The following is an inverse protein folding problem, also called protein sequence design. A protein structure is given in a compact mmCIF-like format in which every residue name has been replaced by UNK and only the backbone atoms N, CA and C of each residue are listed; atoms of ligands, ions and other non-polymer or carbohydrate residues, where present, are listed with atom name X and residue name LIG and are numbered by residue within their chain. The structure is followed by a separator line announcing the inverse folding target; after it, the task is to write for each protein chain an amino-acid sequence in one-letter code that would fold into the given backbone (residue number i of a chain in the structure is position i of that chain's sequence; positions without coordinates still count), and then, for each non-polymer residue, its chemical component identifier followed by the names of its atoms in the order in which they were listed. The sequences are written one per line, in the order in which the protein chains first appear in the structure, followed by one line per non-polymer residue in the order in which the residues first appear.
data_IF_655884531587
#
_entry.id   IF_655884531587
#
_cell.length_a   1.000
_cell.length_b   1.000
_cell.length_c   1.000
_cell.angle_alpha   90.00
_cell.angle_beta   90.00
_cell.angle_gamma   90.00
#
_symmetry.space_group_name_H-M   'P 1'
#
loop_
_entity.id
_entity.type
_entity.pdbx_description
1 polymer ?
#
# COMPACT_ATOMS: atom_id res chain seq x y z
N UNK A 1 -10.68 -30.06 -21.20
CA UNK A 1 -11.47 -29.08 -22.40
C UNK A 1 -10.47 -28.74 -23.81
N UNK A 2 -9.75 -27.98 -23.53
CA UNK A 2 -8.60 -26.91 -24.00
C UNK A 2 -7.83 -28.02 -24.68
N UNK A 3 -7.14 -28.52 -24.04
CA UNK A 3 -6.23 -29.42 -24.39
C UNK A 3 -6.97 -30.42 -26.03
N UNK A 4 -8.17 -30.72 -25.51
CA UNK A 4 -8.81 -31.59 -26.19
C UNK A 4 -9.10 -31.32 -27.43
N UNK A 5 -9.38 -29.69 -27.43
CA UNK A 5 -9.51 -28.74 -28.70
C UNK A 5 -8.45 -28.29 -29.13
N UNK A 6 -7.37 -28.07 -29.12
CA UNK A 6 -6.00 -28.24 -29.56
C UNK A 6 -5.78 -29.52 -30.55
N UNK A 7 -5.89 -30.24 -29.69
CA UNK A 7 -5.65 -31.89 -30.08
C UNK A 7 -6.85 -32.19 -31.38
N UNK A 8 -7.79 -32.19 -31.47
CA UNK A 8 -9.08 -32.44 -32.63
C UNK A 8 -9.10 -31.08 -33.94
N UNK A 9 -8.85 -29.90 -33.55
CA UNK A 9 -8.97 -28.86 -34.42
C UNK A 9 -7.87 -28.69 -34.93
N UNK A 10 -6.59 -28.89 -34.37
CA UNK A 10 -5.47 -28.64 -34.78
C UNK A 10 -5.03 -27.06 -35.14
N UNK A 11 -4.55 -26.46 -36.70
CA UNK A 11 -4.68 -25.48 -37.00
C UNK A 11 -6.24 -24.67 -36.97
N UNK A 12 -6.97 -25.10 -37.07
CA UNK A 12 -8.18 -24.27 -37.50
C UNK A 12 -8.72 -23.50 -35.97
N UNK A 13 -8.02 -23.47 -35.13
CA UNK A 13 -8.46 -23.02 -33.72
C UNK A 13 -6.77 -21.98 -34.05
N UNK A 14 -7.71 -20.22 -34.15
CA UNK A 14 -6.36 -19.13 -33.73
C UNK A 14 -6.39 -19.23 -32.67
N UNK A 15 -5.89 -19.64 -31.99
CA UNK A 15 -5.23 -18.43 -30.76
C UNK A 15 -4.97 -17.21 -30.81
N UNK A 16 -5.36 -16.34 -29.83
CA UNK A 16 -5.51 -14.79 -30.14
C UNK A 16 -4.90 -14.31 -28.79
N UNK A 17 -4.50 -12.78 -29.11
CA UNK A 17 -3.63 -12.43 -28.05
C UNK A 17 -4.94 -12.02 -26.80
N UNK A 18 -6.51 -12.45 -26.75
CA UNK A 18 -7.24 -12.19 -26.08
C UNK A 18 -7.34 -13.90 -25.28
N UNK A 19 -7.49 -14.80 -26.06
CA UNK A 19 -7.41 -16.27 -25.48
C UNK A 19 -6.06 -16.19 -24.56
N UNK A 20 -4.45 -15.88 -25.35
CA UNK A 20 -3.78 -15.81 -24.10
C UNK A 20 -3.99 -14.93 -22.99
N UNK A 21 -4.35 -14.10 -22.82
CA UNK A 21 -4.54 -12.89 -21.79
C UNK A 21 -5.50 -13.79 -21.10
N UNK A 22 -6.46 -14.50 -21.66
CA UNK A 22 -8.10 -15.26 -20.67
C UNK A 22 -7.34 -16.64 -20.16
N UNK A 23 -6.38 -16.96 -20.36
CA UNK A 23 -5.46 -17.91 -20.44
C UNK A 23 -4.55 -17.19 -18.73
N UNK A 24 -3.78 -16.41 -18.90
CA UNK A 24 -3.39 -16.29 -17.71
C UNK A 24 -3.90 -15.57 -16.58
N UNK A 25 -5.13 -14.73 -16.92
CA UNK A 25 -5.75 -14.42 -15.94
C UNK A 25 -7.27 -15.63 -15.25
N UNK A 26 -6.57 -16.50 -15.24
CA UNK A 26 -7.75 -17.79 -15.33
C UNK A 26 -6.84 -17.87 -13.68
N UNK A 27 -7.17 -17.99 -12.51
CA UNK A 27 -7.16 -17.86 -11.23
C UNK A 27 -7.05 -19.72 -10.59
N UNK A 28 -7.60 -20.66 -11.58
CA UNK A 28 -7.40 -21.90 -10.91
C UNK A 28 -6.50 -22.81 -11.87
N UNK A 29 -6.22 -22.18 -13.08
CA UNK A 29 -5.77 -22.88 -14.01
C UNK A 29 -5.04 -21.80 -15.00
N UNK A 30 -4.17 -21.48 -14.44
CA UNK A 30 -3.57 -20.29 -15.39
C UNK A 30 -2.28 -20.54 -16.05
N UNK A 31 -1.70 -21.24 -14.71
CA UNK A 31 -0.30 -22.12 -15.09
C UNK A 31 -0.10 -22.90 -16.37
N UNK A 32 -1.33 -23.55 -15.84
CA UNK A 32 -1.40 -25.11 -16.63
C UNK A 32 -2.42 -24.88 -18.46
N UNK A 33 -3.15 -24.06 -18.06
CA UNK A 33 -3.35 -23.55 -19.47
C UNK A 33 -2.18 -22.67 -20.30
N UNK A 34 -1.41 -21.83 -19.56
CA UNK A 34 -0.54 -21.15 -20.38
C UNK A 34 0.45 -21.84 -21.23
N UNK A 35 0.75 -23.07 -19.81
CA UNK A 35 1.84 -24.12 -20.71
C UNK A 35 1.50 -24.48 -21.48
N UNK A 36 0.17 -25.33 -21.49
CA UNK A 36 0.04 -25.62 -22.34
C UNK A 36 0.00 -25.27 -24.13
N UNK A 37 -0.42 -23.68 -23.71
CA UNK A 37 -0.78 -22.59 -24.91
C UNK A 37 0.62 -22.92 -25.69
N UNK A 38 2.13 -22.46 -24.57
CA UNK A 38 3.17 -22.14 -25.06
C UNK A 38 3.66 -23.45 -25.83
N UNK A 39 3.27 -24.77 -24.95
CA UNK A 39 4.14 -26.08 -25.79
C UNK A 39 3.55 -26.35 -27.09
N UNK A 40 2.00 -26.55 -27.32
CA UNK A 40 1.36 -26.84 -28.59
C UNK A 40 1.06 -25.81 -29.71
N UNK A 41 1.18 -24.27 -29.33
CA UNK A 41 0.94 -23.42 -30.01
C UNK A 41 2.22 -22.19 -29.81
N UNK A 42 2.96 -22.42 -28.95
CA UNK A 42 4.26 -21.23 -28.46
C UNK A 42 4.50 -20.23 -29.81
N UNK A 43 4.30 -20.64 -30.80
CA UNK A 43 4.66 -19.93 -32.14
C UNK A 43 3.34 -18.71 -32.50
N UNK A 44 2.39 -18.91 -31.67
CA UNK A 44 1.05 -17.74 -32.29
C UNK A 44 1.13 -16.98 -31.28
N UNK A 45 1.69 -17.47 -30.23
CA UNK A 45 1.72 -16.49 -28.81
C UNK A 45 3.00 -15.52 -28.68
N UNK A 46 2.69 -14.34 -29.30
CA UNK A 46 3.64 -13.42 -28.87
C UNK A 46 3.41 -12.92 -27.09
N UNK A 47 4.57 -13.06 -26.41
CA UNK A 47 4.40 -12.02 -24.97
C UNK A 47 4.27 -11.02 -25.22
N UNK A 48 3.04 -10.56 -25.06
CA UNK A 48 3.20 -8.65 -24.92
C UNK A 48 3.10 -8.46 -23.49
N UNK A 49 3.63 -6.80 -22.83
CA UNK A 49 3.66 -6.36 -21.87
C UNK A 49 1.88 -6.11 -21.16
N UNK A 50 1.25 -6.40 -21.94
CA UNK A 50 -0.05 -6.68 -21.32
C UNK A 50 -0.59 -8.28 -20.66
N UNK A 51 -0.04 -8.81 -21.29
CA UNK A 51 0.42 -10.41 -20.87
C UNK A 51 0.67 -10.52 -19.52
N UNK A 52 2.20 -9.77 -19.72
CA UNK A 52 2.86 -10.35 -18.49
C UNK A 52 2.28 -9.02 -17.05
N UNK A 53 1.90 -8.13 -17.27
CA UNK A 53 1.25 -7.10 -16.81
C UNK A 53 -0.14 -7.64 -16.35
N UNK A 54 -1.04 -8.42 -16.85
CA UNK A 54 -1.75 -9.49 -16.15
C UNK A 54 -1.52 -10.24 -15.39
N UNK A 55 -0.53 -11.27 -16.07
CA UNK A 55 0.52 -12.13 -14.45
C UNK A 55 0.70 -11.61 -13.15
N UNK A 56 1.07 -10.55 -13.58
CA UNK A 56 1.99 -10.07 -12.51
C UNK A 56 0.56 -9.27 -11.21
N UNK A 57 -0.76 -9.09 -11.90
CA UNK A 57 -1.55 -8.46 -11.39
C UNK A 57 -2.48 -9.63 -10.85
N UNK A 58 -2.73 -10.92 -11.22
CA UNK A 58 -3.58 -11.99 -11.00
C UNK A 58 -3.50 -12.47 -10.03
N UNK A 59 -4.56 -12.92 -8.96
CA UNK A 59 -4.05 -14.28 -7.83
C UNK A 59 -3.10 -15.38 -8.46
N UNK A 60 -2.61 -16.18 -7.76
CA UNK A 60 -1.68 -17.13 -8.42
C UNK A 60 -1.24 -16.72 -9.45
N UNK A 61 -0.94 -15.55 -10.24
CA UNK A 61 -0.27 -15.05 -11.41
C UNK A 61 1.26 -14.96 -11.06
N UNK A 62 1.92 -15.10 -10.20
CA UNK A 62 3.14 -15.24 -10.02
C UNK A 62 3.66 -16.60 -10.58
N UNK A 63 2.96 -17.45 -10.51
CA UNK A 63 3.23 -19.01 -11.36
C UNK A 63 3.33 -19.05 -12.74
N UNK A 64 2.02 -18.07 -13.53
CA UNK A 64 1.89 -17.81 -14.58
C UNK A 64 3.80 -16.60 -15.23
N UNK A 65 3.70 -16.17 -14.08
CA UNK A 65 4.77 -15.09 -14.31
C UNK A 65 6.04 -15.48 -14.34
N UNK A 66 6.23 -16.95 -13.11
CA UNK A 66 7.86 -17.45 -13.73
C UNK A 66 7.80 -18.63 -14.70
N UNK A 67 6.26 -19.38 -15.23
CA UNK A 67 6.92 -20.15 -16.36
C UNK A 67 7.08 -19.01 -17.59
N UNK A 68 6.35 -18.08 -17.67
CA UNK A 68 6.70 -17.12 -18.75
C UNK A 68 8.27 -16.05 -18.93
N UNK A 69 8.68 -16.09 -17.64
CA UNK A 69 10.02 -15.41 -17.20
C UNK A 69 11.28 -16.92 -17.90
N UNK A 70 10.71 -18.06 -17.53
CA UNK A 70 11.30 -19.45 -17.60
C UNK A 70 11.36 -19.64 -19.53
N UNK A 71 10.05 -19.56 -19.95
CA UNK A 71 10.16 -20.01 -21.41
C UNK A 71 10.37 -19.21 -22.49
N UNK A 72 10.34 -18.21 -21.86
CA UNK A 72 10.12 -16.83 -23.16
C UNK A 72 10.80 -15.58 -22.58
N UNK A 73 11.69 -15.80 -21.78
CA UNK A 73 11.94 -14.14 -20.60
C UNK A 73 12.72 -13.48 -21.61
N UNK A 74 13.71 -13.65 -22.49
CA UNK A 74 13.96 -12.86 -23.73
C UNK A 74 13.41 -12.13 -24.45
N UNK A 75 12.55 -12.35 -24.61
CA UNK A 75 10.88 -11.43 -25.21
C UNK A 75 10.35 -10.65 -24.23
N UNK A 76 10.79 -10.36 -23.03
CA UNK A 76 9.87 -10.21 -21.47
C UNK A 76 10.74 -8.71 -20.74
N UNK A 77 10.31 -7.14 -21.13
CA UNK A 77 11.38 -6.84 -20.71
C UNK A 77 10.72 -5.88 -19.34
N UNK A 78 10.55 -6.00 -17.91
CA UNK A 78 10.15 -5.59 -16.50
C UNK A 78 10.23 -4.07 -17.21
N UNK A 79 9.07 -3.46 -17.54
CA UNK A 79 8.39 -1.93 -17.43
C UNK A 79 7.65 -1.55 -16.10
N UNK A 80 8.02 -0.32 -15.85
CA UNK A 80 6.96 0.69 -14.78
C UNK A 80 5.63 0.18 -14.21
N UNK A 81 5.04 -0.26 -15.61
CA UNK A 81 3.46 -0.93 -15.39
C UNK A 81 3.49 -2.05 -14.89
N UNK A 82 3.89 -3.36 -15.59
CA UNK A 82 4.36 -4.64 -14.82
C UNK A 82 4.67 -4.54 -13.56
N UNK A 83 5.41 -3.83 -12.89
CA UNK A 83 6.04 -3.75 -11.65
C UNK A 83 4.76 -2.74 -10.67
N UNK A 84 4.22 -1.70 -11.03
CA UNK A 84 3.05 -1.07 -10.25
C UNK A 84 1.92 -2.19 -10.84
N UNK A 85 1.70 -2.95 -11.29
CA UNK A 85 0.88 -3.94 -11.65
C UNK A 85 0.69 -5.09 -10.47
N UNK A 86 2.59 -5.44 -10.11
CA UNK A 86 2.63 -6.68 -9.11
C UNK A 86 2.02 -5.49 -7.61
N UNK A 87 2.26 -4.56 -7.47
CA UNK A 87 2.46 -3.70 -6.14
C UNK A 87 0.89 -3.33 -6.02
N UNK A 88 -0.15 -3.23 -7.27
CA UNK A 88 -1.49 -2.79 -6.97
C UNK A 88 -2.69 -3.86 -6.57
N UNK A 89 -2.49 -4.85 -6.57
CA UNK A 89 -3.23 -5.97 -5.78
C UNK A 89 -2.87 -6.44 -4.67
N UNK A 90 -3.85 -6.92 -4.14
CA UNK A 90 -3.48 -8.19 -2.54
C UNK A 90 -2.80 -9.26 -2.88
N UNK A 91 -2.47 -9.63 -3.82
CA UNK A 91 -1.53 -11.39 -4.66
C UNK A 91 -0.45 -10.75 -5.36
N UNK A 92 0.09 -9.64 -5.84
CA UNK A 92 0.59 -9.18 -6.25
C UNK A 92 2.43 -9.02 -5.67
N UNK A 93 2.68 -9.22 -3.86
CA UNK A 93 4.12 -9.03 -3.30
C UNK A 93 4.64 -10.27 -4.20
N UNK A 94 3.90 -11.99 -4.42
CA UNK A 94 4.39 -13.04 -4.32
C UNK A 94 5.16 -12.52 -6.45
N UNK A 95 4.22 -12.07 -7.34
CA UNK A 95 4.70 -11.45 -8.33
C UNK A 95 5.86 -10.41 -8.25
N UNK A 96 5.88 -9.74 -7.16
CA UNK A 96 7.23 -8.72 -6.80
C UNK A 96 8.36 -9.19 -6.32
N UNK A 97 7.73 -9.78 -5.29
CA UNK A 97 9.15 -11.00 -5.41
C UNK A 97 9.50 -12.16 -6.20
N UNK A 98 8.94 -12.28 -6.73
CA UNK A 98 9.85 -13.13 -8.60
C UNK A 98 10.44 -12.14 -9.02
N UNK A 99 9.98 -10.87 -9.28
CA UNK A 99 10.38 -9.79 -10.32
C UNK A 99 11.58 -9.55 -9.57
N UNK A 100 11.86 -9.26 -8.34
CA UNK A 100 12.86 -8.76 -7.95
C UNK A 100 14.61 -9.23 -7.70
N UNK A 101 13.63 -10.97 -7.69
CA UNK A 101 14.38 -12.46 -7.52
C UNK A 101 15.01 -12.64 -8.59
N UNK A 102 14.53 -12.69 -9.67
CA UNK A 102 14.65 -13.09 -10.90
C UNK A 102 15.40 -11.74 -11.91
N UNK A 103 14.69 -11.09 -11.97
CA UNK A 103 15.23 -9.66 -12.50
C UNK A 103 15.25 -8.45 -11.84
N UNK A 104 15.70 -8.51 -10.98
CA UNK A 104 15.71 -7.41 -10.07
C UNK A 104 16.45 -5.94 -10.39
N UNK A 105 17.44 -6.43 -11.29
CA UNK A 105 18.04 -4.92 -11.97
C UNK A 105 17.53 -4.18 -13.17
N UNK A 106 16.27 -4.89 -13.65
CA UNK A 106 15.56 -4.05 -14.21
C UNK A 106 14.27 -3.31 -13.66
N UNK A 107 14.18 -4.33 -12.10
CA UNK A 107 12.53 -3.30 -11.43
C UNK A 107 13.40 -2.07 -10.76
N UNK A 108 12.85 -0.75 -11.60
CA UNK A 108 12.71 0.24 -10.84
C UNK A 108 12.18 0.92 -10.05
N UNK A 109 12.36 1.02 -8.78
CA UNK A 109 11.18 1.52 -7.76
C UNK A 109 11.29 3.25 -7.87
N UNK A 110 10.19 3.56 -8.25
CA UNK A 110 9.85 5.28 -7.85
C UNK A 110 8.70 5.23 -6.67
N UNK A 111 8.60 6.73 -6.52
CA UNK A 111 7.99 7.15 -5.45
C UNK A 111 6.39 6.73 -5.58
N UNK A 112 5.86 6.64 -6.66
CA UNK A 112 4.76 6.35 -7.20
C UNK A 112 4.33 4.58 -6.85
N UNK A 113 5.24 3.97 -6.67
CA UNK A 113 5.26 2.70 -6.77
C UNK A 113 5.29 2.54 -5.22
N UNK A 114 5.81 3.24 -4.20
CA UNK A 114 6.32 3.39 -3.13
C UNK A 114 4.49 3.78 -2.09
N UNK A 115 4.41 4.87 -2.47
CA UNK A 115 2.99 5.69 -2.46
C UNK A 115 1.71 4.67 -2.42
N UNK A 116 1.69 3.77 -3.73
CA UNK A 116 0.89 2.51 -4.21
C UNK A 116 1.00 1.60 -3.14
N UNK A 117 1.80 0.95 -2.44
CA UNK A 117 2.29 -0.09 -1.58
C UNK A 117 1.90 0.31 -0.53
N UNK A 118 2.18 1.62 -0.10
CA UNK A 118 1.61 1.98 1.32
C UNK A 118 -0.05 1.88 1.32
N UNK A 119 -0.21 2.77 0.33
CA UNK A 119 -2.02 2.84 0.24
C UNK A 119 -2.57 1.11 0.60
N UNK A 120 -1.80 0.03 -0.27
CA UNK A 120 -2.21 -1.12 -0.50
C UNK A 120 -1.75 -2.20 0.96
N UNK A 121 -1.07 -1.16 2.10
CA UNK A 121 -0.60 -2.24 2.82
C UNK A 121 -1.67 -2.24 4.32
N UNK A 122 -2.81 -3.21 4.38
CA UNK A 122 -3.84 -3.17 5.01
C UNK A 122 -3.58 -4.60 5.16
N UNK A 123 -3.65 -4.79 6.58
CA UNK A 123 -4.01 -5.89 7.56
C UNK A 123 -3.17 -7.48 7.26
N UNK A 124 -2.43 -7.75 6.36
CA UNK A 124 -2.64 -9.14 5.83
C UNK A 124 -1.16 -9.42 6.35
N UNK A 125 -0.96 -10.65 6.02
CA UNK A 125 0.81 -11.55 6.25
C UNK A 125 1.38 -10.78 5.61
N UNK A 126 1.04 -10.79 4.09
CA UNK A 126 1.94 -10.73 3.04
C UNK A 126 1.62 -9.17 3.24
N UNK A 127 2.75 -8.08 3.03
CA UNK A 127 3.22 -7.05 2.55
C UNK A 127 3.91 -6.09 1.53
N UNK A 128 3.58 -5.17 0.49
CA UNK A 128 4.25 -5.12 -0.52
C UNK A 128 5.23 -3.87 -0.10
N UNK A 129 4.74 -3.62 1.15
CA UNK A 129 5.89 -2.12 1.31
C UNK A 129 7.37 -2.84 2.10
N UNK A 130 6.88 -3.50 3.20
CA UNK A 130 7.91 -4.41 3.61
C UNK A 130 8.75 -4.99 2.71
N UNK A 131 7.88 -5.93 1.92
CA UNK A 131 9.31 -6.33 0.93
C UNK A 131 9.96 -5.29 0.35
N UNK A 132 9.85 -4.13 -0.15
CA UNK A 132 10.23 -3.38 -0.68
C UNK A 132 11.46 -2.54 -0.03
N UNK A 133 10.78 -2.14 1.58
CA UNK A 133 12.07 -1.34 2.39
C UNK A 133 13.00 -2.75 2.56
N UNK A 134 12.64 -4.07 3.00
CA UNK A 134 13.77 -4.94 3.26
C UNK A 134 14.88 -4.85 2.12
N UNK A 135 13.97 -4.92 1.14
CA UNK A 135 15.14 -5.79 -0.55
C UNK A 135 15.55 -4.61 -0.83
N UNK A 136 15.19 -3.62 -1.23
CA UNK A 136 15.65 -2.38 -1.57
C UNK A 136 16.16 -1.22 -1.04
N UNK A 137 15.48 -1.39 0.22
CA UNK A 137 15.95 -0.14 1.15
C UNK A 137 16.53 1.04 0.91
N UNK A 138 17.81 0.37 0.79
CA UNK A 138 19.02 1.28 0.47
C UNK A 138 18.55 2.55 -1.05
N UNK A 139 17.46 2.27 -1.75
CA UNK A 139 17.62 2.86 -3.07
C UNK A 139 15.97 3.84 -2.43
N UNK A 140 15.25 3.31 -1.72
CA UNK A 140 14.11 4.49 -1.51
C UNK A 140 14.45 5.15 -0.86
N UNK A 141 13.82 6.37 -0.79
CA UNK A 141 13.85 7.75 -0.11
C UNK A 141 12.54 8.16 0.91
N UNK A 142 12.06 8.26 1.68
CA UNK A 142 11.18 8.16 2.02
C UNK A 142 10.81 10.15 2.31
N UNK A 143 10.22 10.60 1.20
CA UNK A 143 9.84 11.86 0.90
C UNK A 143 8.60 12.18 1.49
N UNK A 144 8.57 13.76 2.36
CA UNK A 144 7.42 14.26 2.93
C UNK A 144 5.86 13.79 1.90
N UNK A 145 5.90 13.34 0.51
CA UNK A 145 4.64 13.48 -0.33
C UNK A 145 4.31 11.53 -0.46
N UNK A 146 5.45 10.80 0.19
CA UNK A 146 5.34 9.90 0.42
C UNK A 146 4.78 9.46 1.64
N UNK A 147 5.07 10.09 2.74
CA UNK A 147 4.57 9.74 3.77
C UNK A 147 3.40 10.38 4.38
N UNK A 148 2.83 11.47 3.62
CA UNK A 148 1.62 12.06 3.52
C UNK A 148 0.57 11.45 3.09
N UNK A 149 0.89 10.86 1.92
CA UNK A 149 -0.01 9.73 1.25
C UNK A 149 -0.59 8.44 2.34
N UNK A 150 0.61 8.18 2.89
CA UNK A 150 0.31 7.01 3.73
C UNK A 150 -0.50 7.31 4.89
N UNK A 151 -0.33 8.17 5.71
CA UNK A 151 -1.23 9.26 6.69
C UNK A 151 -2.71 9.25 5.97
N UNK A 152 -3.02 9.92 5.09
CA UNK A 152 -4.08 10.39 4.52
C UNK A 152 -4.53 9.44 3.71
N UNK A 153 -4.47 8.50 2.45
CA UNK A 153 -4.60 7.78 1.83
C UNK A 153 -4.92 6.48 1.49
N UNK A 154 -4.68 5.52 2.94
CA UNK A 154 -4.83 4.70 2.79
C UNK A 154 -6.05 3.41 3.21
N UNK A 155 -6.63 2.56 2.43
CA UNK A 155 -7.52 1.79 2.59
C UNK A 155 -7.54 0.91 4.00
N UNK A 156 -8.03 1.40 5.68
CA UNK A 156 -7.46 0.66 6.71
C UNK A 156 -6.21 0.55 6.62
N UNK A 157 -6.10 0.18 8.67
CA UNK A 157 -4.80 -0.20 8.79
C UNK A 157 -3.51 1.07 8.58
N UNK A 158 -3.77 2.45 8.27
CA UNK A 158 -3.14 3.23 8.09
C UNK A 158 -2.38 3.53 8.77
N UNK A 159 -1.88 3.16 10.19
CA UNK A 159 -1.09 3.18 11.13
C UNK A 159 -0.21 2.03 11.08
N UNK A 160 -0.55 1.51 10.44
CA UNK A 160 0.42 -0.43 9.64
C UNK A 160 1.51 0.30 8.43
N UNK A 161 0.94 1.07 7.62
CA UNK A 161 2.02 1.76 6.74
C UNK A 161 2.68 2.69 7.67
N UNK A 162 2.19 3.49 8.12
CA UNK A 162 3.29 4.58 8.97
C UNK A 162 4.47 3.54 10.00
N UNK A 163 3.66 2.85 10.30
CA UNK A 163 4.78 2.11 11.91
C UNK A 163 6.06 1.17 10.74
N UNK A 164 5.60 0.78 10.35
CA UNK A 164 6.82 -0.10 8.68
C UNK A 164 7.33 1.08 7.79
N UNK A 165 7.06 2.48 7.71
CA UNK A 165 8.31 3.85 7.22
C UNK A 165 8.52 3.71 8.24
N UNK A 166 8.43 4.32 9.29
CA UNK A 166 9.03 4.77 10.69
C UNK A 166 10.05 3.57 11.30
N UNK A 167 9.90 2.42 11.16
CA UNK A 167 10.69 0.91 11.64
C UNK A 167 11.58 1.03 10.91
N UNK A 168 11.57 0.52 9.18
CA UNK A 168 12.42 1.03 8.51
C UNK A 168 13.51 1.72 8.16
N UNK A 169 12.73 2.72 8.20
CA UNK A 169 12.73 4.61 7.54
C UNK A 169 13.37 5.73 8.96
N UNK A 170 12.67 5.21 9.42
CA UNK A 170 12.60 5.85 11.11
C UNK A 170 13.79 7.09 10.92
N UNK A 171 15.11 6.58 10.55
CA UNK A 171 15.57 7.66 11.30
C UNK A 171 15.92 8.90 9.98
N UNK A 172 15.81 8.73 8.90
CA UNK A 172 15.46 9.80 7.26
C UNK A 172 13.82 10.69 8.05
N UNK A 173 13.10 9.98 8.33
CA UNK A 173 11.79 10.87 8.77
C UNK A 173 11.39 11.90 9.51
N UNK A 174 11.73 13.03 8.79
CA UNK A 174 10.71 13.96 10.13
C UNK A 174 9.93 14.31 10.38
N UNK A 175 9.11 14.11 11.36
CA UNK A 175 7.91 14.44 11.58
C UNK A 175 7.48 15.77 11.55
N UNK A 176 6.59 16.36 10.81
CA UNK A 176 5.95 17.99 10.67
C UNK A 176 5.11 18.01 11.26
N UNK A 177 4.86 19.42 11.96
CA UNK A 177 3.60 19.39 12.05
C UNK A 177 2.09 19.55 11.51
N UNK A 178 2.54 19.98 10.42
CA UNK A 178 1.61 19.58 9.06
C UNK A 178 0.92 18.09 8.61
N UNK A 179 2.44 17.41 8.84
CA UNK A 179 1.65 15.87 9.31
C UNK A 179 0.80 15.28 10.16
N UNK A 180 1.12 15.91 11.22
CA UNK A 180 0.21 16.04 12.25
C UNK A 180 -1.42 16.12 12.31
N UNK A 181 -1.10 17.29 11.68
CA UNK A 181 -2.71 18.30 11.78
C UNK A 181 -3.44 17.31 10.41
N UNK A 182 -2.50 17.04 9.40
CA UNK A 182 -3.06 15.86 8.30
C UNK A 182 -3.62 14.81 8.62
N UNK A 183 -2.90 13.91 9.85
CA UNK A 183 -3.51 12.59 10.49
C UNK A 183 -4.70 13.33 11.28
N UNK A 184 -4.80 13.90 12.10
CA UNK A 184 -6.50 14.49 13.20
C UNK A 184 -7.52 14.94 12.03
N UNK A 185 -6.46 15.03 10.94
CA UNK A 185 -7.81 15.46 9.60
C UNK A 185 -8.73 14.53 9.30
N UNK A 186 -8.09 13.13 9.64
CA UNK A 186 -8.96 12.30 8.57
C UNK A 186 -9.08 11.22 9.24
N UNK A 187 -10.30 10.26 8.63
CA UNK A 187 -10.77 9.55 8.97
C UNK A 187 -10.38 8.07 9.82
N UNK A 188 -9.67 7.66 11.18
CA UNK A 188 -9.28 6.58 11.70
C UNK A 188 -8.16 7.22 11.66
N UNK A 189 -7.38 8.63 11.17
CA UNK A 189 -6.32 9.06 11.57
C UNK A 189 -5.84 9.46 13.40
N UNK A 190 -6.59 9.29 13.91
CA UNK A 190 -6.14 9.23 15.31
C UNK A 190 -5.18 7.83 15.98
N UNK A 191 -5.67 6.94 15.64
CA UNK A 191 -4.57 5.76 15.09
C UNK A 191 -3.21 5.67 14.64
N UNK A 192 -3.04 6.80 13.63
CA UNK A 192 -1.74 7.41 12.78
C UNK A 192 -1.28 7.90 14.00
N UNK A 193 -1.74 8.99 14.44
CA UNK A 193 -1.11 10.02 15.84
C UNK A 193 -0.86 8.97 16.67
N UNK A 194 -1.75 7.97 17.12
CA UNK A 194 -0.89 6.90 18.22
C UNK A 194 0.62 6.14 18.04
N UNK A 195 0.70 5.78 16.90
CA UNK A 195 1.83 5.48 16.37
C UNK A 195 3.21 6.12 16.09
N UNK A 196 2.41 7.78 15.95
CA UNK A 196 3.23 8.61 15.37
C UNK A 196 4.18 9.10 17.15
N UNK A 197 2.68 9.32 17.77
CA UNK A 197 3.93 10.06 19.54
C UNK A 197 3.91 8.68 20.14
N UNK A 198 4.05 7.67 20.18
CA UNK A 198 4.31 6.44 20.65
C UNK A 198 5.72 5.73 20.83
N UNK A 199 6.22 6.53 18.78
CA UNK A 199 7.65 6.08 18.29
C UNK A 199 8.93 7.63 18.25
N UNK A 200 8.02 8.47 17.96
CA UNK A 200 8.35 9.93 18.13
C UNK A 200 8.26 10.79 19.49
N UNK A 201 9.03 10.58 20.99
CA UNK A 201 9.26 11.40 21.66
C UNK A 201 9.37 12.65 21.70
N UNK A 202 10.00 13.58 20.42
CA UNK A 202 10.33 14.66 20.43
C UNK A 202 9.37 15.28 19.87
N UNK A 203 8.22 14.73 19.27
CA UNK A 203 6.88 15.76 19.02
C UNK A 203 6.47 15.97 19.96
N UNK A 204 6.33 17.70 19.95
CA UNK A 204 5.64 18.81 20.78
C UNK A 204 3.95 18.40 20.82
N UNK A 205 3.80 18.43 21.49
CA UNK A 205 1.90 18.60 21.56
C UNK A 205 1.28 20.54 21.65
N UNK A 206 1.88 21.33 20.25
CA UNK A 206 1.50 22.43 19.83
C UNK A 206 -0.46 22.65 20.84
N UNK A 207 -0.18 23.91 20.97
CA UNK A 207 -1.65 24.48 20.66
C UNK A 207 -2.56 24.10 19.78
N UNK A 208 -2.05 24.36 18.33
CA UNK A 208 -2.68 24.61 17.00
C UNK A 208 -2.60 23.07 16.65
N UNK A 209 -1.96 21.90 16.64
CA UNK A 209 -2.32 20.61 16.86
C UNK A 209 -3.52 20.16 17.87
N UNK A 210 -3.56 20.84 18.74
CA UNK A 210 -4.54 20.67 19.84
C UNK A 210 -5.75 21.05 19.21
N UNK A 211 -6.05 22.45 18.61
CA UNK A 211 -6.98 23.14 18.09
C UNK A 211 -7.81 22.13 16.71
N UNK A 212 -6.65 21.50 15.88
CA UNK A 212 -7.01 20.65 14.99
C UNK A 212 -7.59 19.50 15.23
N UNK A 213 -7.07 18.60 16.62
CA UNK A 213 -7.57 17.99 16.93
C UNK A 213 -9.25 17.78 17.18
N UNK A 214 -9.63 18.79 18.11
CA UNK A 214 -10.99 18.88 18.75
C UNK A 214 -11.62 19.63 17.96
N UNK A 215 -11.34 20.31 17.01
CA UNK A 215 -12.31 21.03 15.44
C UNK A 215 -12.95 19.87 15.10
N UNK A 216 -12.11 19.15 14.54
CA UNK A 216 -12.80 18.11 14.07
C UNK A 216 -13.83 17.15 14.36
N UNK A 217 -14.99 17.88 13.63
CA UNK A 217 -16.93 17.07 14.51
C UNK A 217 -16.85 16.02 14.57
N UNK A 218 -16.06 14.93 14.01
CA UNK A 218 -16.96 13.69 13.94
C UNK A 218 -15.83 12.69 14.58
N UNK A 219 -14.33 13.43 14.41
CA UNK A 219 -13.16 12.53 15.20
C UNK A 219 -12.61 12.80 16.45
N UNK A 220 -13.22 14.35 16.52
CA UNK A 220 -12.13 15.07 18.07
C UNK A 220 -12.10 14.33 19.20
N UNK A 221 -12.62 13.85 19.41
CA UNK A 221 -13.60 12.93 20.68
C UNK A 221 -11.76 11.59 21.01
N UNK A 222 -12.17 10.93 19.95
CA UNK A 222 -10.78 9.76 19.14
C UNK A 222 -9.14 10.37 19.60
N UNK A 223 -9.43 11.79 18.45
CA UNK A 223 -7.94 12.54 18.27
C UNK A 223 -7.88 12.92 20.12
N UNK A 224 -8.62 13.41 20.18
CA UNK A 224 -7.81 14.24 22.33
C UNK A 224 -7.69 12.80 22.85
N UNK A 225 -8.68 11.59 22.95
CA UNK A 225 -8.77 10.45 23.81
C UNK A 225 -6.81 9.88 23.40
N UNK A 226 -6.74 10.07 22.21
CA UNK A 226 -5.13 9.56 21.87
C UNK A 226 -4.31 10.81 22.67
N UNK A 227 -4.15 12.05 21.87
CA UNK A 227 -3.24 13.24 23.03
C UNK A 227 -3.63 13.17 24.29
N UNK A 228 -4.67 13.01 24.86
CA UNK A 228 -4.67 12.72 26.52
C UNK A 228 -3.66 11.43 27.09
N UNK A 229 -3.89 10.25 26.10
CA UNK A 229 -3.76 8.77 26.89
C UNK A 229 -1.99 8.96 26.85
N UNK A 230 -1.64 9.49 25.48
CA UNK A 230 -0.05 9.05 25.40
C UNK A 230 0.71 10.07 25.79
N UNK A 231 -0.01 11.55 25.85
CA UNK A 231 1.12 13.07 25.96
C UNK A 231 0.34 14.03 26.64
N UNK A 232 -0.79 13.29 27.69
CA UNK A 232 -1.15 14.60 28.37
C UNK A 232 -0.86 15.39 29.62
N UNK A 233 0.27 14.68 29.88
CA UNK A 233 1.42 15.43 31.27
C UNK A 233 2.09 16.71 30.40
N UNK A 234 1.82 16.79 29.23
CA UNK A 234 2.35 17.51 28.22
C UNK A 234 1.90 18.88 27.95
N UNK A 235 0.64 18.50 27.76
CA UNK A 235 -0.21 19.47 27.09
C UNK A 235 -0.84 20.56 28.41
N UNK A 236 -1.16 21.58 27.29
CA UNK A 236 -1.69 22.72 28.17
C UNK A 236 -2.70 23.11 27.89
N UNK A 237 -3.96 22.89 28.11
CA UNK A 237 -5.90 23.04 27.87
C UNK A 237 -5.30 24.71 28.15
N UNK A 238 -5.54 25.39 27.15
CA UNK A 238 -5.82 26.51 26.47
C UNK A 238 -7.33 27.54 26.66
N UNK A 239 -7.92 28.49 26.61
CA UNK A 239 -9.26 28.84 26.38
C UNK A 239 -9.46 29.05 25.02
N UNK A 240 -8.36 28.80 24.01
CA UNK A 240 -8.56 28.55 22.97
C UNK A 240 -8.66 27.41 22.48
N UNK A 241 -7.94 26.64 22.88
CA UNK A 241 -8.38 25.12 22.57
C UNK A 241 -9.96 24.66 22.98
N UNK A 242 -10.19 25.34 24.25
CA UNK A 242 -11.55 24.53 24.85
C UNK A 242 -12.18 24.91 24.09
N UNK A 243 -12.53 26.63 23.64
CA UNK A 243 -13.30 27.12 22.51
C UNK A 243 -13.59 26.84 21.10
N UNK A 244 -12.64 25.99 20.69
CA UNK A 244 -12.01 25.69 19.68
C UNK A 244 -13.01 23.98 19.51
N UNK A 245 -13.00 23.84 20.48
CA UNK A 245 -13.68 22.12 21.38
C UNK A 245 -15.02 22.84 21.37
N UNK A 246 -15.93 23.77 21.85
CA UNK A 246 -17.13 24.09 22.25
C UNK A 246 -17.83 24.27 20.48
N UNK A 247 -17.11 25.00 19.71
CA UNK A 247 -17.53 24.73 17.97
C UNK A 247 -17.56 24.16 17.74
N UNK A 248 -16.99 22.90 18.01
CA UNK A 248 -17.01 21.70 16.97
C UNK A 248 -18.42 21.02 17.21
N UNK A 249 -18.85 20.08 16.27
CA UNK A 249 -20.36 18.89 16.05
C UNK A 249 -20.78 18.28 17.51
N UNK A 250 -19.58 17.90 18.02
CA UNK A 250 -19.39 16.70 19.08
C UNK A 250 -19.00 18.09 20.38
N UNK A 251 -18.76 18.95 20.69
CA UNK A 251 -17.76 19.73 21.08
C UNK A 251 -18.12 19.54 22.63
N UNK A 252 -19.62 19.59 23.04
CA UNK A 252 -20.08 18.97 24.86
C UNK A 252 -19.30 18.07 25.43
N UNK A 253 -19.28 16.77 24.34
CA UNK A 253 -18.25 15.67 24.75
C UNK A 253 -17.01 15.82 24.86
N UNK A 254 -16.38 16.84 23.92
CA UNK A 254 -14.54 16.51 23.87
C UNK A 254 -14.65 17.50 24.93
N UNK A 255 -15.36 18.18 25.15
CA UNK A 255 -15.13 19.33 26.39
C UNK A 255 -14.98 18.26 27.79
N UNK A 256 -16.30 17.84 27.90
CA UNK A 256 -16.37 16.75 28.68
C UNK A 256 -14.96 15.29 29.19
N UNK A 257 -14.64 15.38 28.38
CA UNK A 257 -13.57 14.35 28.15
C UNK A 257 -12.07 14.85 28.39
N UNK A 258 -12.27 16.43 28.02
CA UNK A 258 -11.16 17.28 28.64
C UNK A 258 -11.27 17.41 30.75
N UNK A 259 -12.71 17.90 30.57
CA UNK A 259 -12.56 18.14 32.06
C UNK A 259 -12.17 16.83 32.99
N UNK A 260 -12.71 15.59 32.99
CA UNK A 260 -12.83 14.55 33.03
C UNK A 260 -11.50 13.70 33.49
N UNK A 261 -10.47 14.53 32.50
CA UNK A 261 -9.23 14.17 32.92
C UNK A 261 -8.51 15.31 33.53
N UNK A 262 -9.14 16.23 33.88
CA UNK A 262 -8.59 17.49 34.64
C UNK A 262 -8.65 17.09 35.85
N UNK A 263 -9.60 16.42 36.08
CA UNK A 263 -10.29 15.96 38.02
C UNK A 263 -11.34 17.48 38.02
#
# INVERSE_FOLDING_TARGET
VMALLLDRQGDHIRITQSTAKAAVGNVLHGEEMVALLLKRRGADITITEEIVTTAARCQNGHKVLALLLKERGHEIIITHDIVKAAVGNSHGEQSLALLLKERGDEVIITDDIIVKAAIKSCGRKENVLELLLDQRGDEIVITEEILNFAVTHTNGSREKAVAILLERRGHEITITEELLKAAVGVLGGHKVLAVLLERRSEIAITEELMIAAVSNGIYGMENISVLLEKRGNEMIITEEVMEAAAKGFRGGRVIALILDWLG
#
